data_IF_360851670831
#
_entry.id   IF_360851670831
#
_cell.length_a   1.000
_cell.length_b   1.000
_cell.length_c   1.000
_cell.angle_alpha   90.00
_cell.angle_beta   90.00
_cell.angle_gamma   90.00
#
_symmetry.space_group_name_H-M   'P 1'
#
loop_
_entity.id
_entity.type
_entity.pdbx_description
1 polymer ?
#
# COMPACT_ATOMS: atom_id res chain seq x y z
N UNK A 1 13.24 -18.52 2.08
CA UNK A 1 13.22 -18.36 0.70
C UNK A 1 13.21 -16.98 0.03
N UNK A 2 14.12 -16.82 -0.37
CA UNK A 2 14.47 -15.10 -1.18
C UNK A 2 12.87 -14.47 -1.54
N UNK A 3 12.29 -13.14 -0.91
CA UNK A 3 11.36 -13.36 -1.27
C UNK A 3 11.14 -12.04 -2.30
N UNK A 4 12.48 -11.78 -2.59
CA UNK A 4 12.59 -10.42 -4.09
C UNK A 4 12.65 -11.10 -4.75
N UNK A 5 12.42 -12.39 -5.04
CA UNK A 5 12.58 -12.63 -6.65
C UNK A 5 10.97 -13.30 -7.11
N UNK A 6 10.16 -13.21 -6.33
CA UNK A 6 9.19 -13.27 -6.93
C UNK A 6 8.31 -12.44 -7.50
N UNK A 7 8.32 -11.00 -6.77
CA UNK A 7 7.62 -9.72 -6.96
C UNK A 7 8.53 -8.54 -7.86
N UNK A 8 9.93 -9.24 -8.12
CA UNK A 8 11.07 -8.42 -8.43
C UNK A 8 11.18 -6.95 -7.41
N UNK A 9 11.45 -6.15 -8.27
CA UNK A 9 12.39 -5.14 -7.56
C UNK A 9 10.94 -4.00 -7.16
N UNK A 10 10.92 -3.15 -5.73
CA UNK A 10 10.16 -2.42 -5.35
C UNK A 10 10.28 -1.25 -6.30
N UNK A 11 9.20 -0.27 -6.41
CA UNK A 11 9.46 0.96 -7.03
C UNK A 11 10.63 1.76 -6.45
N UNK A 12 11.08 2.83 -7.09
CA UNK A 12 12.00 4.25 -7.02
C UNK A 12 11.73 4.76 -6.00
N UNK A 13 10.45 5.00 -5.64
CA UNK A 13 10.10 6.13 -4.48
C UNK A 13 11.20 7.46 -4.72
N UNK A 14 10.72 8.06 -5.96
CA UNK A 14 11.72 9.06 -6.47
C UNK A 14 12.00 10.65 -5.73
N UNK A 15 11.06 10.48 -5.30
CA UNK A 15 10.91 11.69 -4.26
C UNK A 15 11.16 11.64 -2.76
N UNK A 16 11.83 10.54 -2.13
CA UNK A 16 12.40 10.29 -0.98
C UNK A 16 14.18 10.45 -1.35
N UNK A 17 14.47 11.39 0.25
CA UNK A 17 15.63 11.29 0.26
C UNK A 17 16.10 10.58 1.03
N UNK A 18 15.96 9.91 1.66
CA UNK A 18 15.97 9.39 3.17
C UNK A 18 16.41 7.89 2.52
N UNK A 19 17.61 7.06 2.49
CA UNK A 19 17.82 5.71 2.44
C UNK A 19 16.86 4.92 3.50
N UNK A 20 16.53 5.51 4.78
CA UNK A 20 15.91 4.47 5.92
C UNK A 20 14.64 4.52 5.18
N UNK A 21 13.81 5.52 4.45
CA UNK A 21 12.63 6.12 4.07
C UNK A 21 12.31 4.71 3.54
N UNK A 22 13.32 4.75 2.06
CA UNK A 22 13.02 3.74 1.23
C UNK A 22 13.18 2.07 2.06
N UNK A 23 14.04 1.85 2.90
CA UNK A 23 14.36 0.31 3.13
C UNK A 23 12.90 0.12 4.07
N UNK A 24 12.36 1.39 4.68
CA UNK A 24 11.21 0.73 5.44
C UNK A 24 9.87 0.42 4.43
N UNK A 25 9.80 1.21 3.29
CA UNK A 25 9.00 1.00 2.56
C UNK A 25 9.13 -0.26 2.05
N UNK A 26 9.90 -0.65 1.32
CA UNK A 26 10.87 -2.06 0.94
C UNK A 26 10.42 -3.15 2.24
N UNK A 27 10.58 -2.98 3.43
CA UNK A 27 10.00 -3.91 4.18
C UNK A 27 8.70 -4.00 4.67
N UNK A 28 7.86 -2.81 4.76
CA UNK A 28 6.24 -2.96 4.50
C UNK A 28 6.00 -3.87 3.16
N UNK A 29 6.66 -3.51 2.39
CA UNK A 29 5.60 -4.23 1.16
C UNK A 29 5.79 -5.67 1.42
N UNK A 30 7.34 -6.02 0.93
CA UNK A 30 7.40 -7.59 1.81
C UNK A 30 6.98 -8.15 2.79
N UNK A 31 6.26 -7.60 3.69
CA UNK A 31 6.02 -7.66 4.91
C UNK A 31 4.29 -8.12 4.25
N UNK A 32 3.79 -7.16 3.45
CA UNK A 32 2.29 -7.18 3.08
C UNK A 32 1.88 -8.09 2.00
N UNK A 33 2.77 -8.33 1.16
CA UNK A 33 2.91 -9.50 -0.22
C UNK A 33 2.33 -10.35 0.20
N UNK A 34 2.85 -11.13 1.13
CA UNK A 34 2.30 -12.42 1.68
C UNK A 34 0.55 -12.74 1.91
N UNK A 35 0.32 -11.40 3.03
CA UNK A 35 -1.30 -11.14 2.47
C UNK A 35 -1.90 -10.83 1.44
N UNK A 36 -1.49 -9.90 0.54
CA UNK A 36 -2.24 -9.03 -0.41
C UNK A 36 -2.53 -10.41 -1.52
N UNK A 37 -1.03 -11.89 -1.48
CA UNK A 37 -1.16 -12.70 -2.06
C UNK A 37 -2.32 -13.64 -1.86
N UNK A 38 -2.72 -13.68 -0.78
CA UNK A 38 -4.14 -14.27 -0.10
C UNK A 38 -5.36 -14.08 -0.75
N UNK A 39 -5.39 -13.69 -2.30
CA UNK A 39 -6.65 -13.13 -3.06
C UNK A 39 -7.55 -14.33 -2.99
N UNK A 40 -8.59 -13.97 -2.62
CA UNK A 40 -10.02 -14.81 -2.56
C UNK A 40 -10.68 -14.97 -4.26
N UNK A 41 -10.55 -13.96 -4.87
CA UNK A 41 -11.09 -13.24 -5.71
C UNK A 41 -10.15 -13.32 -7.14
N UNK A 42 -9.38 -14.04 -7.50
CA UNK A 42 -8.46 -13.82 -8.29
C UNK A 42 -8.81 -13.37 -9.83
N UNK A 43 -10.19 -13.55 -10.16
CA UNK A 43 -10.54 -13.46 -11.13
C UNK A 43 -11.04 -12.15 -11.70
N UNK A 44 -11.72 -11.44 -10.54
CA UNK A 44 -12.50 -10.41 -10.22
C UNK A 44 -11.62 -9.36 -10.02
N UNK A 45 -10.47 -8.82 -9.40
CA UNK A 45 -9.51 -8.22 -9.18
C UNK A 45 -8.18 -8.55 -8.39
N UNK A 46 -7.43 -7.69 -9.09
CA UNK A 46 -5.87 -8.01 -9.42
C UNK A 46 -5.20 -7.49 -7.77
N UNK A 47 -5.43 -7.51 -6.56
CA UNK A 47 -5.12 -7.16 -5.38
C UNK A 47 -3.42 -7.22 -4.62
N UNK A 48 -2.32 -7.96 -6.22
CA UNK A 48 -1.43 -8.44 -5.58
C UNK A 48 -0.33 -7.08 -5.22
N UNK A 49 0.66 -7.63 -4.77
CA UNK A 49 2.07 -6.38 -4.17
C UNK A 49 2.09 -5.74 -5.62
N UNK A 50 1.84 -6.50 -6.48
CA UNK A 50 2.47 -5.66 -7.73
C UNK A 50 1.28 -4.50 -8.48
N UNK A 51 0.20 -5.17 -8.49
CA UNK A 51 -1.02 -3.73 -8.25
C UNK A 51 -0.33 -2.36 -7.40
N UNK A 52 0.32 -2.41 -5.98
CA UNK A 52 0.32 -2.00 -5.39
C UNK A 52 1.55 -1.20 -5.50
N UNK A 53 2.70 -1.64 -6.21
CA UNK A 53 3.86 -1.28 -6.93
C UNK A 53 3.77 -0.30 -8.08
N UNK A 54 2.33 -0.80 -8.29
CA UNK A 54 2.15 0.44 -9.70
C UNK A 54 0.93 1.04 -9.34
N UNK A 55 0.15 1.26 -8.32
CA UNK A 55 -0.26 2.62 -7.67
C UNK A 55 0.70 3.59 -7.23
N UNK A 56 1.71 2.47 -6.68
CA UNK A 56 2.94 3.52 -5.99
C UNK A 56 3.78 4.41 -7.04
N UNK A 57 3.45 3.54 -7.84
CA UNK A 57 4.38 4.53 -9.44
C UNK A 57 3.55 5.73 -9.66
N UNK A 58 2.47 5.45 -10.40
CA UNK A 58 1.25 6.43 -10.13
C UNK A 58 1.53 7.61 -9.42
N UNK A 59 1.61 7.48 -8.26
CA UNK A 59 1.55 8.27 -7.28
C UNK A 59 2.74 9.12 -7.24
N UNK A 60 3.84 8.53 -7.48
CA UNK A 60 5.11 9.38 -7.36
C UNK A 60 4.51 9.97 -8.53
N UNK A 61 4.23 9.82 -9.33
CA UNK A 61 3.88 10.31 -10.65
C UNK A 61 3.64 11.95 -10.45
N UNK A 62 2.27 11.57 -9.94
CA UNK A 62 1.37 12.71 -9.55
C UNK A 62 1.69 13.67 -8.49
N UNK A 63 2.31 13.23 -7.29
CA UNK A 63 3.13 14.24 -6.46
C UNK A 63 4.40 14.75 -6.90
N UNK A 64 5.07 14.66 -8.22
CA UNK A 64 5.88 15.46 -9.10
C UNK A 64 5.76 16.74 -9.02
N UNK A 65 4.35 17.24 -9.48
CA UNK A 65 4.12 18.87 -9.55
C UNK A 65 4.47 19.37 -8.56
N UNK A 66 3.85 18.83 -7.52
CA UNK A 66 3.66 19.32 -5.76
C UNK A 66 5.26 20.01 -5.24
N UNK A 67 6.27 18.39 -6.06
CA UNK A 67 7.13 18.81 -5.03
C UNK A 67 8.23 20.26 -5.63
N UNK A 68 7.59 20.74 -6.56
CA UNK A 68 8.23 21.61 -7.17
C UNK A 68 7.78 23.30 -6.77
N UNK A 69 6.83 23.28 -6.02
CA UNK A 69 6.27 24.36 -5.38
C UNK A 69 6.11 24.14 -4.00
N UNK A 70 5.19 25.16 -3.54
CA UNK A 70 5.07 25.59 -2.01
C UNK A 70 4.19 24.39 -1.15
N UNK A 71 3.51 23.77 -1.87
CA UNK A 71 2.84 22.17 -1.17
C UNK A 71 3.39 20.79 -1.55
N UNK A 72 4.61 21.64 -1.54
CA UNK A 72 5.54 19.93 -1.60
C UNK A 72 5.42 19.50 -0.31
N UNK A 73 5.04 17.89 -0.65
CA UNK A 73 5.16 16.76 0.54
C UNK A 73 6.25 17.01 1.15
N UNK A 74 6.31 16.95 2.82
CA UNK A 74 7.65 16.17 3.70
C UNK A 74 7.91 14.58 3.24
N UNK A 75 8.82 14.63 3.49
CA UNK A 75 9.55 12.89 3.74
C UNK A 75 8.59 12.46 4.53
N UNK A 76 8.33 12.97 5.78
CA UNK A 76 6.85 12.16 6.46
C UNK A 76 6.17 11.70 6.03
N UNK A 77 5.09 12.67 5.12
CA UNK A 77 4.01 12.86 4.37
C UNK A 77 3.92 11.87 2.90
N UNK A 78 5.07 11.79 2.31
CA UNK A 78 5.75 11.21 1.28
C UNK A 78 5.54 9.31 2.20
N UNK A 79 6.09 9.18 3.45
CA UNK A 79 6.23 8.08 3.75
C UNK A 79 4.86 7.29 3.64
N UNK A 80 3.62 8.02 4.60
CA UNK A 80 2.90 7.59 4.96
C UNK A 80 1.52 7.47 3.55
N UNK A 81 2.05 8.12 2.70
CA UNK A 81 1.37 8.33 1.39
C UNK A 81 1.69 6.78 0.47
N UNK A 82 2.64 6.61 0.20
CA UNK A 82 3.37 5.07 -0.26
C UNK A 82 2.70 4.00 0.96
N UNK A 83 2.87 3.85 2.46
CA UNK A 83 2.02 3.16 3.10
C UNK A 83 0.83 2.93 2.80
N UNK A 84 0.25 4.01 2.46
CA UNK A 84 -1.28 4.10 2.31
C UNK A 84 -2.01 3.07 1.02
N UNK A 85 -0.89 3.68 -0.10
CA UNK A 85 -0.36 2.85 -1.53
C UNK A 85 -0.59 1.06 -1.08
N UNK A 86 0.30 0.78 -0.46
CA UNK A 86 0.63 -0.74 0.09
C UNK A 86 -0.73 -1.78 1.15
N UNK A 87 -1.28 -0.52 2.34
CA UNK A 87 -2.10 -1.51 2.93
C UNK A 87 -3.87 -0.82 2.69
N UNK A 88 -3.88 -0.56 1.32
CA UNK A 88 -5.42 0.10 0.90
C UNK A 88 -6.15 -1.29 0.53
N UNK A 89 -5.69 -1.96 0.23
CA UNK A 89 -6.45 -3.51 -0.23
C UNK A 89 -6.43 -4.23 0.67
N UNK A 90 -5.42 -4.62 1.93
CA UNK A 90 -5.20 -5.14 3.01
C UNK A 90 -6.26 -5.52 3.51
N UNK A 91 -7.66 -5.17 3.11
CA UNK A 91 -8.99 -5.78 4.08
C UNK A 91 -9.66 -6.60 3.36
N UNK A 92 -9.32 -6.65 2.05
CA UNK A 92 -10.23 -7.52 1.15
C UNK A 92 -9.61 -9.33 0.92
N UNK A 93 -8.86 -9.57 1.46
CA UNK A 93 -8.04 -10.81 1.91
C UNK A 93 -9.01 -11.63 2.48
N UNK A 94 -10.32 -11.85 2.74
CA UNK A 94 -11.01 -12.35 3.99
C UNK A 94 -12.75 -12.01 3.01
N UNK A 95 -13.52 -13.27 2.62
CA UNK A 95 -14.74 -13.13 2.20
C UNK A 95 -15.96 -12.57 2.91
N UNK A 96 -16.01 -11.56 3.54
CA UNK A 96 -16.83 -11.05 4.38
C UNK A 96 -17.06 -9.49 4.09
N UNK A 97 -16.83 -9.43 2.61
CA UNK A 97 -17.47 -8.19 1.58
C UNK A 97 -18.90 -8.52 2.10
N UNK A 98 -19.55 -7.42 2.83
CA UNK A 98 -21.09 -7.35 3.11
C UNK A 98 -21.71 -8.30 4.33
N UNK A 99 -20.88 -8.75 5.01
CA UNK A 99 -20.82 -9.75 6.02
C UNK A 99 -20.40 -8.73 7.53
N UNK A 100 -20.18 -7.52 7.70
CA UNK A 100 -19.84 -6.27 8.10
C UNK A 100 -21.36 -6.19 9.33
N UNK A 101 -21.46 -6.97 10.36
CA UNK A 101 -22.83 -6.80 10.74
C UNK A 101 -22.17 -5.57 11.63
N UNK A 102 -23.35 -4.03 11.61
CA UNK A 102 -23.16 -3.12 12.93
C UNK A 102 -23.05 -3.60 14.21
N UNK A 103 -22.51 -2.95 14.68
CA UNK A 103 -22.75 -4.02 16.65
C UNK A 103 -24.06 -2.98 17.02
N UNK A 104 -25.08 -3.42 16.46
CA UNK A 104 -26.35 -2.78 16.87
C UNK A 104 -25.58 -2.66 18.56
N UNK A 105 -25.61 -1.34 19.50
CA UNK A 105 -25.36 -0.65 20.35
C UNK A 105 -26.82 -1.13 21.48
N UNK A 106 -26.84 -2.05 21.78
CA UNK A 106 -27.42 -2.50 23.40
C UNK A 106 -27.29 -1.85 24.64
N UNK A 107 -26.88 -0.71 24.13
CA UNK A 107 -27.27 0.18 25.41
C UNK A 107 -29.05 -0.01 25.64
N UNK A 108 -29.55 -0.73 26.09
CA UNK A 108 -30.95 -0.98 26.88
C UNK A 108 -30.20 -0.59 28.67
N UNK A 109 -31.49 0.30 29.10
CA UNK A 109 -31.25 1.08 30.63
C UNK A 109 -31.04 -0.20 31.27
#
# INVERSE_FOLDING_TARGET
MNRQGKYGNAPNFEHLVEESSRAFLIQLRDAVAPILDNNILPHFTDHSVLHSDGVTTLVDELVTPLQENRNRLTERELVILYCACYLHDIGLQYENAGETRPQSSERGR
#
